data_IF_200979828594
#
_entry.id   IF_200979828594
#
_cell.length_a   1.000
_cell.length_b   1.000
_cell.length_c   1.000
_cell.angle_alpha   90.00
_cell.angle_beta   90.00
_cell.angle_gamma   90.00
#
_symmetry.space_group_name_H-M   'P 1'
#
loop_
_entity.id
_entity.type
_entity.pdbx_description
1 polymer ?
#
# COMPACT_ATOMS: atom_id res chain seq x y z
N UNK A 1 -13.76 -19.19 -7.04
CA UNK A 1 -13.45 -17.96 -5.95
C UNK A 1 -12.65 -18.43 -4.37
N UNK A 2 -12.78 -17.38 -3.60
CA UNK A 2 -11.64 -18.04 -2.66
C UNK A 2 -12.50 -18.12 -1.51
N UNK A 3 -11.76 -19.35 -0.31
CA UNK A 3 -12.92 -20.20 0.52
C UNK A 3 -12.89 -18.38 1.38
N UNK A 4 -13.94 -18.80 2.21
CA UNK A 4 -14.40 -18.09 3.15
C UNK A 4 -14.82 -18.27 4.33
N UNK A 5 -14.58 -17.53 5.75
CA UNK A 5 -14.85 -18.60 6.87
C UNK A 5 -16.00 -18.00 7.41
N UNK A 6 -16.60 -18.71 8.09
CA UNK A 6 -18.08 -18.50 9.01
C UNK A 6 -17.98 -18.85 10.28
N UNK A 7 -16.62 -18.94 10.94
CA UNK A 7 -16.53 -19.33 11.94
C UNK A 7 -14.96 -18.32 12.43
N UNK A 8 -14.37 -18.17 14.02
CA UNK A 8 -13.41 -17.49 14.31
C UNK A 8 -13.53 -16.22 13.60
N UNK A 9 -14.86 -15.10 13.37
CA UNK A 9 -14.76 -14.15 12.71
C UNK A 9 -14.06 -12.90 13.46
N UNK A 10 -13.68 -12.04 13.05
CA UNK A 10 -13.36 -10.57 13.63
C UNK A 10 -13.96 -10.05 13.93
N UNK A 11 -13.49 -9.31 15.02
CA UNK A 11 -14.58 -8.62 15.93
C UNK A 11 -15.43 -7.63 14.90
N UNK A 12 -14.88 -7.03 13.97
CA UNK A 12 -15.63 -5.60 12.80
C UNK A 12 -16.01 -7.06 11.73
N UNK A 13 -16.80 -8.09 12.03
CA UNK A 13 -16.95 -8.73 10.45
C UNK A 13 -17.79 -8.12 9.58
N UNK A 14 -19.38 -7.68 9.94
CA UNK A 14 -20.10 -6.08 9.79
C UNK A 14 -19.59 -5.64 9.08
N UNK A 15 -18.61 -4.97 9.17
CA UNK A 15 -17.76 -3.91 8.28
C UNK A 15 -17.25 -4.47 6.65
N UNK A 16 -17.45 -5.72 6.82
CA UNK A 16 -16.56 -6.58 5.33
C UNK A 16 -17.83 -7.33 4.62
N UNK A 17 -17.63 -7.84 3.81
CA UNK A 17 -19.02 -7.93 2.40
C UNK A 17 -18.88 -9.72 2.85
N UNK A 18 -17.27 -10.57 3.33
CA UNK A 18 -17.57 -11.27 3.74
C UNK A 18 -15.78 -11.62 3.98
N UNK A 19 -15.73 -12.52 4.97
CA UNK A 19 -14.20 -13.10 5.90
C UNK A 19 -13.70 -14.57 5.14
N UNK A 20 -12.71 -13.91 4.36
CA UNK A 20 -11.75 -14.78 4.00
C UNK A 20 -10.46 -15.36 4.66
N UNK A 21 -10.77 -16.51 4.04
CA UNK A 21 -9.83 -17.61 4.94
C UNK A 21 -8.51 -17.46 5.53
N UNK A 22 -7.89 -16.75 4.02
CA UNK A 22 -6.42 -16.63 4.26
C UNK A 22 -5.75 -15.54 5.33
N UNK A 23 -6.21 -14.86 5.50
CA UNK A 23 -6.11 -13.18 6.21
C UNK A 23 -6.30 -13.53 7.57
N UNK A 24 -5.59 -13.16 8.48
CA UNK A 24 -5.54 -13.45 9.86
C UNK A 24 -6.81 -11.80 10.19
N UNK A 25 -7.72 -12.78 11.52
CA UNK A 25 -8.27 -11.68 12.16
C UNK A 25 -7.71 -10.19 12.11
N UNK A 26 -6.63 -9.86 12.70
CA UNK A 26 -5.69 -8.71 12.80
C UNK A 26 -5.66 -7.74 11.38
N UNK A 27 -5.70 -8.57 10.21
CA UNK A 27 -5.51 -7.74 9.30
C UNK A 27 -7.32 -7.03 8.78
N UNK A 28 -8.46 -7.84 9.20
CA UNK A 28 -9.97 -7.17 9.26
C UNK A 28 -9.90 -5.91 10.53
N UNK A 29 -9.72 -6.63 12.15
CA UNK A 29 -9.42 -5.72 13.18
C UNK A 29 -8.30 -4.12 13.17
N UNK A 30 -7.60 -4.23 11.97
CA UNK A 30 -6.58 -3.08 11.99
C UNK A 30 -8.27 -1.82 11.39
N UNK A 31 -7.53 -0.87 12.34
CA UNK A 31 -8.37 0.30 12.44
C UNK A 31 -8.04 1.04 11.05
N UNK A 32 -9.61 1.87 10.67
CA UNK A 32 -9.39 2.52 9.48
C UNK A 32 -8.94 3.89 9.68
N UNK A 33 -8.04 4.36 8.70
CA UNK A 33 -7.88 5.65 8.59
C UNK A 33 -9.30 6.55 9.33
N UNK A 34 -8.74 7.27 9.99
CA UNK A 34 -9.68 8.62 10.52
C UNK A 34 -10.87 9.10 9.70
N UNK A 35 -10.54 9.53 8.88
CA UNK A 35 -11.39 10.31 7.40
C UNK A 35 -12.27 8.88 6.54
N UNK A 36 -12.22 7.48 6.69
CA UNK A 36 -13.24 6.87 6.39
C UNK A 36 -14.46 6.80 7.12
N UNK A 37 -15.33 7.33 5.70
CA UNK A 37 -16.85 6.92 6.79
C UNK A 37 -18.14 6.00 6.29
N UNK A 38 -17.07 4.74 5.17
CA UNK A 38 -17.68 3.81 4.42
C UNK A 38 -17.27 2.82 4.17
N UNK A 39 -17.61 1.63 4.91
CA UNK A 39 -17.36 0.48 5.47
C UNK A 39 -17.36 -0.32 3.43
N UNK A 40 -16.49 -1.41 3.42
CA UNK A 40 -16.79 -2.34 2.67
C UNK A 40 -18.39 -3.12 2.33
N UNK A 41 -18.63 -3.78 3.57
CA UNK A 41 -19.78 -3.50 3.27
C UNK A 41 -21.41 -3.00 3.03
N UNK A 42 -20.79 -1.72 3.01
CA UNK A 42 -21.66 -0.89 2.95
C UNK A 42 -21.68 -0.36 1.16
N UNK A 43 -20.63 -0.16 0.91
CA UNK A 43 -20.00 0.01 -0.77
C UNK A 43 -20.62 -1.12 -1.33
N UNK A 44 -20.48 -2.39 -1.15
CA UNK A 44 -20.85 -3.57 -1.67
C UNK A 44 -22.14 -3.82 -1.95
N UNK A 45 -23.38 -3.07 -1.19
CA UNK A 45 -24.60 -2.95 -1.02
C UNK A 45 -25.43 -2.08 -2.60
N UNK A 46 -24.12 -0.48 -2.69
CA UNK A 46 -24.57 0.53 -4.05
C UNK A 46 -23.74 1.06 -4.61
N UNK A 47 -22.38 0.79 -3.96
CA UNK A 47 -21.51 1.40 -5.04
C UNK A 47 -21.23 0.46 -6.34
N UNK A 48 -21.32 0.89 -7.44
CA UNK A 48 -21.17 0.56 -8.73
C UNK A 48 -19.67 0.09 -9.08
N UNK A 49 -18.92 0.92 -8.27
CA UNK A 49 -17.45 1.26 -8.84
C UNK A 49 -16.78 -0.02 -8.08
N UNK A 50 -17.03 0.03 -6.72
CA UNK A 50 -16.86 -1.31 -5.53
C UNK A 50 -17.16 -2.69 -6.12
N UNK A 51 -18.58 -2.77 -6.63
CA UNK A 51 -18.92 -4.27 -7.41
C UNK A 51 -18.88 -4.01 -8.93
N UNK A 52 -17.66 -3.31 -9.77
CA UNK A 52 -17.24 -3.56 -10.95
C UNK A 52 -15.99 -4.13 -10.82
N UNK A 53 -15.90 -5.32 -11.82
CA UNK A 53 -14.53 -6.31 -11.07
C UNK A 53 -13.59 -5.79 -11.84
N UNK A 54 -13.53 -5.49 -12.98
CA UNK A 54 -12.28 -4.19 -13.83
C UNK A 54 -12.16 -3.70 -13.09
N UNK A 55 -12.62 -2.84 -12.28
CA UNK A 55 -11.78 -1.61 -11.43
C UNK A 55 -11.15 -1.97 -10.51
N UNK A 56 -11.66 -2.72 -9.86
CA UNK A 56 -11.23 -3.34 -8.69
C UNK A 56 -9.78 -4.28 -8.94
N UNK A 57 -9.55 -5.21 -10.45
CA UNK A 57 -8.67 -5.59 -10.41
C UNK A 57 -7.56 -4.70 -11.36
N UNK A 58 -7.83 -3.09 -11.59
CA UNK A 58 -7.34 -2.10 -11.60
C UNK A 58 -6.38 -1.43 -10.44
N UNK A 59 -7.43 -1.06 -9.21
CA UNK A 59 -6.89 -0.67 -8.47
C UNK A 59 -5.73 -1.59 -7.75
N UNK A 60 -5.75 -2.71 -7.81
CA UNK A 60 -5.17 -4.18 -6.96
C UNK A 60 -4.10 -4.08 -7.99
N UNK A 61 -3.71 -4.38 -9.64
CA UNK A 61 -2.89 -4.13 -10.01
C UNK A 61 -1.52 -2.96 -10.03
N UNK A 62 -2.33 -1.93 -9.94
CA UNK A 62 -1.55 -0.25 -9.89
C UNK A 62 -1.26 -0.18 -8.29
N UNK A 63 -1.61 -0.66 -7.26
CA UNK A 63 -1.22 -0.75 -5.85
C UNK A 63 -0.42 -1.64 -5.60
N UNK A 64 -0.17 -3.28 -6.53
CA UNK A 64 0.86 -3.81 -6.48
C UNK A 64 2.06 -3.74 -6.66
N UNK A 65 1.68 -2.91 -8.47
CA UNK A 65 2.82 -2.51 -8.88
C UNK A 65 3.51 -1.61 -8.40
N UNK A 66 2.86 -0.59 -7.90
CA UNK A 66 3.96 0.79 -7.33
C UNK A 66 4.68 -0.06 -5.82
N UNK A 67 4.06 -0.61 -5.01
CA UNK A 67 4.57 -1.27 -3.90
C UNK A 67 5.54 -2.38 -4.15
N UNK A 68 5.38 -3.21 -5.18
CA UNK A 68 6.88 -4.20 -5.35
C UNK A 68 7.52 -2.98 -6.56
N UNK A 69 7.22 -2.38 -7.18
CA UNK A 69 8.90 -1.22 -7.56
C UNK A 69 9.27 -0.86 -6.26
N UNK A 70 8.61 0.00 -5.65
CA UNK A 70 9.29 0.73 -4.33
C UNK A 70 10.19 -0.59 -3.34
N UNK A 71 9.59 -1.29 -3.09
CA UNK A 71 10.06 -2.50 -2.20
C UNK A 71 11.33 -3.25 -2.35
N UNK A 72 11.63 -3.09 -3.68
CA UNK A 72 12.42 -3.73 -5.00
C UNK A 72 13.55 -2.92 -4.80
N UNK A 73 14.70 -2.29 -4.58
CA UNK A 73 16.12 -2.13 -4.68
C UNK A 73 17.22 -2.77 -4.81
N UNK A 74 18.28 -2.59 -5.68
CA UNK A 74 19.19 -2.96 -5.88
C UNK A 74 19.87 -2.05 -6.08
N UNK A 75 21.10 -1.19 -5.51
CA UNK A 75 21.71 -0.44 -6.08
C UNK A 75 22.83 -0.58 -6.64
N UNK A 76 22.88 -1.41 -7.46
CA UNK A 76 23.66 -1.99 -8.52
C UNK A 76 22.88 -2.08 -9.75
N UNK A 77 21.71 -1.93 -9.69
CA UNK A 77 20.72 -2.08 -11.10
C UNK A 77 19.56 -0.95 -10.98
N UNK A 78 19.24 -0.46 -10.06
CA UNK A 78 18.40 0.58 -10.02
C UNK A 78 18.69 1.61 -10.99
N UNK A 79 17.87 2.69 -11.85
CA UNK A 79 18.07 3.20 -12.77
C UNK A 79 16.62 4.12 -13.14
N UNK A 80 16.83 4.94 -14.08
CA UNK A 80 15.56 5.88 -14.33
C UNK A 80 14.15 4.82 -14.37
N UNK A 81 14.56 3.99 -14.87
CA UNK A 81 13.16 3.11 -15.51
C UNK A 81 12.06 2.63 -14.40
N UNK A 82 13.68 2.66 -13.36
CA UNK A 82 12.53 2.22 -11.95
C UNK A 82 11.46 3.43 -11.65
N UNK A 83 12.18 5.14 -11.88
CA UNK A 83 11.32 5.90 -11.43
C UNK A 83 10.66 6.06 -12.33
N UNK A 84 10.43 6.13 -13.81
CA UNK A 84 9.03 5.94 -14.66
C UNK A 84 8.00 5.66 -14.04
N UNK A 85 8.60 3.55 -13.87
CA UNK A 85 7.68 2.53 -13.28
C UNK A 85 6.99 3.20 -12.20
N UNK A 86 7.24 3.36 -10.81
CA UNK A 86 6.99 4.26 -9.83
C UNK A 86 5.80 5.16 -9.84
N UNK A 87 6.14 5.87 -10.99
CA UNK A 87 5.63 7.31 -10.96
C UNK A 87 4.65 7.32 -11.87
N UNK A 88 4.20 6.26 -12.95
CA UNK A 88 3.05 5.46 -14.01
C UNK A 88 1.85 5.09 -12.78
N UNK A 89 2.51 4.30 -11.75
CA UNK A 89 1.33 3.97 -10.60
C UNK A 89 1.10 4.61 -9.72
N UNK A 90 1.22 6.23 -10.15
CA UNK A 90 0.97 7.22 -8.76
C UNK A 90 0.30 7.99 -9.44
N UNK A 91 -0.25 8.74 -8.59
CA UNK A 91 -1.03 9.92 -9.07
C UNK A 91 -0.25 10.97 -9.74
N UNK A 92 -0.10 11.54 -11.26
CA UNK A 92 0.68 11.97 -11.69
C UNK A 92 -0.03 13.84 -11.74
N UNK A 93 -0.75 14.02 -10.88
CA UNK A 93 -1.54 15.72 -10.63
C UNK A 93 -0.01 16.66 -10.43
N UNK A 94 1.23 16.32 -10.11
CA UNK A 94 2.47 16.67 -9.74
C UNK A 94 3.54 15.91 -10.37
N UNK A 95 3.78 16.46 -11.41
CA UNK A 95 5.10 16.25 -12.23
C UNK A 95 6.69 16.46 -11.50
N UNK A 96 6.70 17.20 -9.77
CA UNK A 96 8.05 17.25 -9.85
C UNK A 96 8.12 15.60 -9.18
N UNK A 97 7.00 15.06 -8.64
CA UNK A 97 7.34 14.03 -8.09
C UNK A 97 8.36 12.83 -8.68
N UNK A 98 8.28 12.94 -10.32
CA UNK A 98 9.18 12.31 -11.01
C UNK A 98 10.39 12.49 -10.55
N UNK A 99 10.87 13.73 -10.39
CA UNK A 99 12.10 14.15 -9.80
C UNK A 99 12.43 13.76 -8.46
N UNK A 100 11.66 14.03 -7.64
CA UNK A 100 11.69 13.29 -6.05
C UNK A 100 12.28 11.66 -6.18
N UNK A 101 11.49 10.81 -7.27
CA UNK A 101 11.78 9.27 -7.56
C UNK A 101 13.12 9.26 -8.05
N UNK A 102 13.43 9.95 -9.49
CA UNK A 102 14.89 9.90 -9.74
C UNK A 102 15.95 10.51 -9.00
N UNK A 103 15.73 11.70 -7.53
CA UNK A 103 16.72 11.73 -6.60
C UNK A 103 16.99 10.35 -5.78
N UNK A 104 16.07 10.18 -5.65
CA UNK A 104 15.76 9.01 -4.35
C UNK A 104 16.48 7.64 -5.24
N UNK A 105 16.52 7.38 -7.12
CA UNK A 105 17.78 6.68 -7.44
C UNK A 105 18.68 6.72 -6.88
N UNK A 106 19.50 7.89 -7.31
CA UNK A 106 21.17 8.41 -7.05
C UNK A 106 20.97 7.97 -5.21
N UNK A 107 19.92 8.44 -4.54
CA UNK A 107 20.07 8.19 -3.32
C UNK A 107 20.30 6.88 -2.69
N UNK A 108 19.92 5.84 -3.66
CA UNK A 108 19.81 4.50 -3.24
C UNK A 108 21.54 3.95 -3.93
N UNK A 109 21.75 4.20 -4.93
CA UNK A 109 23.39 4.55 -5.21
C UNK A 109 24.17 4.54 -4.75
N UNK A 110 24.32 5.80 -4.09
CA UNK A 110 24.94 6.31 -2.82
C UNK A 110 24.93 5.86 -1.42
N UNK A 111 23.69 5.34 -1.08
CA UNK A 111 24.14 4.74 0.06
C UNK A 111 23.71 3.12 0.25
N UNK A 112 24.13 2.86 -1.02
CA UNK A 112 24.44 1.16 -1.65
C UNK A 112 23.25 0.58 -0.75
N UNK A 113 21.89 1.04 -0.98
CA UNK A 113 20.46 -0.09 -0.29
C UNK A 113 20.32 -1.00 -1.37
N UNK A 114 19.90 -2.05 -0.76
CA UNK A 114 19.48 -3.27 -1.15
C UNK A 114 18.02 -3.73 -0.13
N UNK A 115 17.40 -3.77 -0.88
CA UNK A 115 15.57 -4.09 -0.26
C UNK A 115 14.56 -4.92 -1.14
N UNK A 116 14.37 -5.96 -0.27
CA UNK A 116 13.32 -6.36 -1.33
C UNK A 116 12.21 -6.60 -0.76
N UNK A 117 10.94 -6.79 -1.10
CA UNK A 117 9.51 -7.05 -0.50
C UNK A 117 8.42 -7.05 -1.40
N UNK A 118 7.09 -6.65 -0.87
CA UNK A 118 6.09 -7.52 -1.81
C UNK A 118 4.91 -6.64 -0.75
N UNK A 119 3.85 -6.21 -1.93
CA UNK A 119 2.25 -5.80 -0.93
C UNK A 119 1.45 -6.95 -2.04
N UNK A 120 0.24 -6.97 -1.41
CA UNK A 120 -0.90 -7.60 -1.97
C UNK A 120 -2.00 -7.13 -1.10
N UNK A 121 -2.61 -6.51 -2.73
CA UNK A 121 -4.04 -5.83 -1.96
C UNK A 121 -4.82 -6.33 -2.01
N UNK A 122 -6.10 -6.16 -1.27
CA UNK A 122 -7.43 -7.34 -1.50
C UNK A 122 -8.92 -5.86 -1.34
N UNK A 123 -9.18 -6.51 -2.61
CA UNK A 123 -10.24 -5.92 -3.17
C UNK A 123 -11.65 -5.61 -2.53
N UNK A 124 -11.61 -6.75 -1.45
CA UNK A 124 -12.60 -7.25 -0.64
C UNK A 124 -12.66 -6.08 0.39
N UNK A 125 -11.75 -5.64 1.04
CA UNK A 125 -11.52 -4.79 2.03
C UNK A 125 -11.09 -3.03 1.24
N UNK A 126 -11.67 -3.02 0.59
CA UNK A 126 -12.18 -1.17 -0.35
C UNK A 126 -12.78 -0.79 0.92
N UNK A 127 -12.60 0.73 1.51
CA UNK A 127 -13.17 1.51 2.20
C UNK A 127 -13.26 3.02 1.31
N UNK A 128 -14.31 3.93 1.75
CA UNK A 128 -14.66 5.10 1.12
C UNK A 128 -14.39 5.99 2.20
N UNK A 129 -14.31 7.18 1.93
CA UNK A 129 -14.35 8.55 2.70
C UNK A 129 -14.58 9.84 1.47
N UNK A 130 -16.36 9.35 1.92
CA UNK A 130 -16.97 10.43 1.34
C UNK A 130 -16.67 11.66 1.39
N UNK A 131 -16.64 12.40 2.46
CA UNK A 131 -15.87 13.58 2.46
C UNK A 131 -15.07 14.52 1.82
N UNK A 132 -13.79 13.23 1.54
CA UNK A 132 -12.41 13.80 0.74
C UNK A 132 -12.33 13.39 -0.61
N UNK A 133 -13.66 12.72 -0.62
CA UNK A 133 -13.79 11.83 -1.76
C UNK A 133 -12.40 10.74 -2.29
N UNK A 134 -11.99 9.57 -1.33
CA UNK A 134 -11.55 9.09 -1.90
C UNK A 134 -11.45 7.66 -1.14
N UNK A 135 -11.24 6.30 -2.32
CA UNK A 135 -10.95 5.01 -1.90
C UNK A 135 -9.61 4.86 -1.00
N UNK A 136 -9.50 3.82 -0.01
CA UNK A 136 -8.63 3.06 0.71
C UNK A 136 -8.70 1.83 0.25
N UNK A 137 -7.42 0.84 -0.18
CA UNK A 137 -8.11 -0.53 -0.30
C UNK A 137 -6.36 -0.99 0.79
N UNK A 138 -7.31 -1.78 1.76
CA UNK A 138 -6.37 -2.82 2.61
C UNK A 138 -5.00 -3.69 2.14
N UNK A 139 -4.32 -3.35 2.41
CA UNK A 139 -2.84 -4.36 1.87
C UNK A 139 -1.72 -5.15 2.94
N UNK A 140 -2.32 -6.37 2.50
CA UNK A 140 -0.70 -7.04 3.65
C UNK A 140 0.47 -6.37 2.37
N UNK A 141 1.79 -6.02 3.43
CA UNK A 141 3.27 -5.96 2.82
C UNK A 141 3.79 -7.02 3.83
N UNK A 142 5.28 -7.06 3.26
CA UNK A 142 6.68 -7.39 3.68
C UNK A 142 7.70 -6.64 3.08
N UNK A 143 8.93 -6.78 3.90
CA UNK A 143 9.97 -5.94 3.76
C UNK A 143 11.22 -6.76 4.31
N UNK A 144 12.03 -6.91 3.66
CA UNK A 144 13.33 -7.23 4.30
C UNK A 144 14.52 -5.78 3.90
N UNK A 145 15.10 -5.07 4.40
CA UNK A 145 16.30 -4.32 4.68
C UNK A 145 17.47 -5.31 4.49
N UNK A 146 18.57 -5.47 3.30
CA UNK A 146 19.73 -5.98 3.14
C UNK A 146 20.97 -5.21 3.72
N UNK A 147 21.04 -3.97 2.93
CA UNK A 147 22.12 -3.09 3.02
C UNK A 147 21.54 -1.60 3.34
N UNK A 148 22.54 -0.72 3.54
CA UNK A 148 22.17 0.91 3.74
C UNK A 148 23.50 1.26 4.33
N UNK A 149 24.15 2.38 3.99
CA UNK A 149 25.42 2.78 4.46
C UNK A 149 24.46 3.58 5.68
N UNK A 150 23.76 4.87 5.41
CA UNK A 150 23.21 5.45 6.50
C UNK A 150 21.91 5.27 6.72
N UNK A 151 21.02 4.99 7.89
CA UNK A 151 19.99 4.36 8.29
C UNK A 151 18.63 6.21 7.80
N UNK A 152 18.12 6.25 6.71
CA UNK A 152 17.79 7.48 6.01
C UNK A 152 17.12 7.04 4.96
N UNK A 153 15.79 7.27 5.20
CA UNK A 153 15.02 7.35 3.72
C UNK A 153 14.97 5.82 2.74
N UNK A 154 15.48 5.03 4.02
CA UNK A 154 15.43 3.06 3.35
C UNK A 154 14.24 2.75 1.70
N UNK A 155 13.04 3.70 2.40
CA UNK A 155 11.92 3.28 1.79
C UNK A 155 11.99 4.93 1.45
N UNK A 156 11.34 5.23 0.13
CA UNK A 156 10.85 6.40 -0.28
C UNK A 156 9.21 6.82 0.23
N UNK A 157 9.27 7.02 1.59
CA UNK A 157 8.43 7.09 2.41
C UNK A 157 8.30 8.34 3.89
N UNK A 158 8.07 9.15 3.63
CA UNK A 158 7.81 10.55 4.36
C UNK A 158 7.83 9.89 6.03
N UNK A 159 7.22 8.70 6.07
CA UNK A 159 6.95 8.58 7.37
C UNK A 159 8.30 7.31 8.17
N UNK A 160 8.98 6.79 7.36
CA UNK A 160 9.86 5.73 7.07
C UNK A 160 10.92 6.17 8.06
N UNK A 161 11.04 7.52 8.67
CA UNK A 161 12.12 7.51 9.34
C UNK A 161 11.11 7.48 11.29
N UNK A 162 9.73 7.78 11.03
CA UNK A 162 9.33 7.93 12.97
C UNK A 162 8.91 6.50 12.85
N UNK A 163 8.55 5.67 12.05
CA UNK A 163 8.08 4.23 12.01
C UNK A 163 8.85 3.45 12.47
N UNK A 164 10.41 3.68 13.03
CA UNK A 164 11.06 2.96 13.81
C UNK A 164 12.15 2.30 13.40
N UNK A 165 13.32 1.91 14.27
CA UNK A 165 14.51 1.33 13.29
C UNK A 165 14.36 -0.17 12.73
N UNK A 166 14.49 -0.16 11.44
CA UNK A 166 14.37 -1.46 11.19
C UNK A 166 15.84 -1.88 10.47
N UNK A 167 16.17 -3.03 10.95
CA UNK A 167 17.09 -3.89 10.87
C UNK A 167 17.31 -4.27 10.14
N UNK A 168 18.67 -4.32 9.81
CA UNK A 168 19.37 -4.94 8.40
C UNK A 168 19.04 -6.60 8.35
N UNK A 169 19.17 -7.25 7.81
CA UNK A 169 18.81 -8.59 7.40
C UNK A 169 17.62 -9.40 8.20
N UNK A 170 16.46 -8.72 9.15
CA UNK A 170 14.82 -8.64 9.63
C UNK A 170 14.60 -8.79 8.72
N UNK A 171 13.14 -9.19 8.45
CA UNK A 171 12.13 -9.19 7.61
C UNK A 171 10.77 -9.19 8.55
N UNK A 172 10.28 -7.84 7.52
CA UNK A 172 8.94 -6.94 8.76
C UNK A 172 7.90 -7.37 7.50
N UNK A 173 6.70 -7.65 8.55
CA UNK A 173 5.14 -7.92 7.89
C UNK A 173 4.16 -6.11 8.15
N UNK A 174 3.36 -6.49 7.85
CA UNK A 174 2.11 -5.39 8.37
C UNK A 174 1.19 -5.37 7.13
N UNK A 175 0.21 -4.72 7.37
CA UNK A 175 -1.10 -4.39 7.16
C UNK A 175 -0.94 -2.66 6.68
N UNK A 176 -1.61 -2.83 6.06
CA UNK A 176 -2.04 -0.63 5.74
C UNK A 176 -3.10 -0.99 4.86
N UNK A 177 -3.61 0.68 5.33
CA UNK A 177 -5.09 0.88 3.60
C UNK A 177 -4.13 2.31 3.12
N UNK A 178 -4.37 1.81 2.02
CA UNK A 178 -3.77 2.68 0.85
C UNK A 178 -4.57 3.54 -0.05
N UNK A 179 -4.03 4.95 0.47
CA UNK A 179 -5.11 5.74 -0.44
C UNK A 179 -4.85 6.10 -1.72
N UNK A 180 -5.73 5.91 -2.44
CA UNK A 180 -6.05 5.68 -3.74
C UNK A 180 -6.81 7.23 -4.35
N UNK A 181 -5.92 7.81 -5.55
CA UNK A 181 -6.66 9.09 -5.66
C UNK A 181 -6.56 8.85 -7.40
N UNK A 182 -7.18 10.09 -8.52
CA UNK A 182 -7.04 10.57 -9.82
C UNK A 182 -6.60 12.07 -10.08
N UNK A 183 -6.55 12.25 -11.03
CA UNK A 183 -6.28 13.66 -11.40
C UNK A 183 -6.84 13.90 -12.57
N UNK A 184 -7.43 12.62 -13.27
CA UNK A 184 -8.58 12.79 -14.49
C UNK A 184 -9.98 12.18 -13.82
N UNK A 185 -10.68 12.64 -14.40
CA UNK A 185 -12.65 12.54 -14.45
C UNK A 185 -12.85 11.67 -14.68
N UNK A 186 -12.04 10.10 -13.89
CA UNK A 186 -12.54 8.57 -13.89
C UNK A 186 -11.92 8.06 -12.79
N UNK A 187 -12.55 6.41 -12.91
CA UNK A 187 -12.15 5.77 -11.72
C UNK A 187 -10.89 5.01 -12.10
N UNK A 188 -9.96 5.55 -13.10
CA UNK A 188 -8.53 4.46 -12.77
C UNK A 188 -7.36 5.25 -11.97
N UNK A 189 -7.69 5.11 -10.60
CA UNK A 189 -7.36 5.08 -9.74
C UNK A 189 -5.76 4.71 -9.55
N UNK A 190 -4.71 5.70 -8.87
CA UNK A 190 -3.52 5.14 -8.92
C UNK A 190 -3.09 5.79 -7.15
N UNK A 191 -1.74 5.06 -6.67
CA UNK A 191 -1.35 5.03 -5.30
C UNK A 191 -1.42 6.63 -5.28
N UNK A 192 -2.13 7.19 -4.17
CA UNK A 192 -2.08 8.88 -3.56
C UNK A 192 -0.84 9.46 -3.26
N UNK A 193 -0.59 10.40 -3.65
CA UNK A 193 1.05 11.56 -2.75
C UNK A 193 0.54 11.12 -1.53
N UNK A 194 -0.26 11.12 -0.97
CA UNK A 194 -1.01 11.15 0.56
C UNK A 194 -0.49 9.20 1.00
N UNK A 195 0.00 8.18 -0.05
CA UNK A 195 0.47 7.18 0.69
C UNK A 195 1.45 6.64 1.32
N UNK A 196 1.24 5.72 2.27
CA UNK A 196 2.56 5.43 3.22
C UNK A 196 2.28 4.26 3.63
N UNK A 197 3.22 3.19 3.71
CA UNK A 197 3.39 2.31 5.07
C UNK A 197 2.84 2.62 6.07
N UNK A 198 3.29 3.47 6.59
CA UNK A 198 3.73 3.86 7.93
C UNK A 198 2.55 4.96 9.06
N UNK A 199 1.36 4.86 7.99
CA UNK A 199 -0.25 5.39 8.86
C UNK A 199 -0.22 4.97 10.38
N UNK A 200 -0.48 5.63 11.22
CA UNK A 200 -0.59 5.86 12.48
C UNK A 200 -1.80 4.51 13.05
N UNK A 201 -2.61 4.52 11.92
CA UNK A 201 -3.27 3.21 11.98
C UNK A 201 -2.74 1.73 11.42
N UNK A 202 -1.51 1.72 10.61
CA UNK A 202 -0.76 0.74 9.87
C UNK A 202 -0.66 -0.83 11.25
N UNK A 203 -0.49 -1.23 10.94
CA UNK A 203 0.37 -2.22 11.57
C UNK A 203 2.00 -3.19 11.06
N UNK A 204 2.91 -2.99 11.88
CA UNK A 204 4.24 -3.18 11.23
C UNK A 204 4.49 -4.14 12.07
N UNK A 205 5.75 -5.18 12.44
CA UNK A 205 6.42 -6.24 12.91
C UNK A 205 7.19 -6.73 12.61
N UNK A 206 8.43 -6.82 12.97
CA UNK A 206 9.54 -8.15 12.89
C UNK A 206 9.04 -9.66 13.06
N UNK A 207 9.33 -9.87 12.14
CA UNK A 207 9.02 -11.83 11.82
C UNK A 207 9.70 -12.51 12.53
N UNK A 208 9.25 -13.48 13.38
CA UNK A 208 10.20 -14.14 14.57
C UNK A 208 10.67 -15.56 13.65
#
# INVERSE_FOLDING_TARGET
>A
GRVIRTTNLPKNAKDFPYILEEYPNEMYEMKFPRIVDTTSAQLAKFDKVFNHKGTMDQWKTTTENYYNTLLNVDYRTIDEDWAKTLFSNHNQAFSYVLTDMKKYVEWVKSNKIIMKGSLVAEPSMVTDANKLSGYFIRTKFNFKIKSYIKYENIILDERFKSAGPFKKGKEYEGYVDIPLSTNVNNYNLKVSGMATLFSDTSIVREVK
#
